data_IF_942553583731
#
_entry.id   IF_942553583731
#
_cell.length_a   1.000
_cell.length_b   1.000
_cell.length_c   1.000
_cell.angle_alpha   90.00
_cell.angle_beta   90.00
_cell.angle_gamma   90.00
#
_symmetry.space_group_name_H-M   'P 1'
#
loop_
_entity.id
_entity.type
_entity.pdbx_description
1 polymer ?
#
# COMPACT_ATOMS: atom_id res chain seq x y z
N UNK A 1 -23.33 -10.56 -2.64
CA UNK A 1 -23.38 -11.17 -1.38
C UNK A 1 -22.11 -11.64 -0.50
N UNK A 2 -22.40 -13.22 -1.43
CA UNK A 2 -21.38 -14.09 -0.62
C UNK A 2 -19.84 -13.64 -0.56
N UNK A 3 -19.49 -13.03 -2.20
CA UNK A 3 -17.95 -12.31 -1.97
C UNK A 3 -18.07 -11.43 -0.88
N UNK A 4 -19.09 -10.60 -0.65
CA UNK A 4 -18.56 -9.43 0.01
C UNK A 4 -18.37 -9.81 1.75
N UNK A 5 -19.15 -10.72 1.85
CA UNK A 5 -19.72 -11.35 3.26
C UNK A 5 -18.00 -12.50 3.78
N UNK A 6 -17.08 -12.78 2.96
CA UNK A 6 -15.57 -12.90 3.11
C UNK A 6 -14.87 -12.09 4.01
N UNK A 7 -15.15 -11.24 3.90
CA UNK A 7 -14.11 -10.09 4.59
C UNK A 7 -14.94 -9.06 5.02
N UNK A 8 -16.24 -8.58 6.10
CA UNK A 8 -16.97 -7.93 6.23
C UNK A 8 -16.69 -6.41 5.99
N UNK A 9 -15.37 -6.53 7.33
CA UNK A 9 -14.69 -4.87 7.05
C UNK A 9 -13.59 -4.07 6.22
N UNK A 10 -13.56 -5.38 5.17
CA UNK A 10 -12.59 -4.61 3.74
C UNK A 10 -13.76 -3.62 2.94
N UNK A 11 -13.87 -2.76 3.25
CA UNK A 11 -14.52 -1.99 2.06
C UNK A 11 -14.23 -1.51 1.24
N UNK A 12 -12.77 -1.69 0.71
CA UNK A 12 -12.52 -1.66 -0.59
C UNK A 12 -13.09 -2.92 -1.66
N UNK A 13 -13.54 -4.05 -1.27
CA UNK A 13 -14.06 -5.39 -1.90
C UNK A 13 -15.03 -4.95 -1.94
N UNK A 14 -16.25 -4.61 -0.85
CA UNK A 14 -17.48 -4.03 -1.31
C UNK A 14 -17.66 -3.01 -2.51
N UNK A 15 -16.88 -2.03 -2.08
CA UNK A 15 -16.69 -0.99 -3.41
C UNK A 15 -16.43 -2.04 -5.16
N UNK A 16 -15.58 -2.40 -5.33
CA UNK A 16 -14.79 -3.44 -6.14
C UNK A 16 -16.25 -4.10 -6.30
N UNK A 17 -17.05 -4.68 -5.74
CA UNK A 17 -17.56 -6.08 -6.03
C UNK A 17 -19.37 -5.13 -6.64
N UNK A 18 -19.84 -3.83 -5.80
CA UNK A 18 -20.83 -3.24 -6.37
C UNK A 18 -20.71 -2.43 -7.34
N UNK A 19 -19.26 -2.02 -7.36
CA UNK A 19 -18.92 -0.75 -9.27
C UNK A 19 -19.44 -2.16 -10.21
N UNK A 20 -18.61 -3.49 -9.77
CA UNK A 20 -18.93 -4.21 -11.70
C UNK A 20 -20.45 -4.70 -11.40
N UNK A 21 -21.12 -4.85 -10.26
CA UNK A 21 -22.49 -4.77 -10.43
C UNK A 21 -23.84 -4.32 -10.92
N UNK A 22 -22.90 -2.79 -10.03
CA UNK A 22 -23.88 -1.78 -11.26
C UNK A 22 -23.28 -1.38 -12.42
N UNK A 23 -22.56 -1.69 -13.27
CA UNK A 23 -22.26 -2.12 -14.45
C UNK A 23 -23.34 -3.22 -15.32
N UNK A 24 -23.29 -4.14 -14.46
CA UNK A 24 -23.20 -5.34 -14.97
C UNK A 24 -25.08 -4.93 -14.87
N UNK A 25 -25.59 -4.81 -14.03
CA UNK A 25 -27.40 -3.87 -14.43
C UNK A 25 -27.43 -2.87 -15.12
N UNK A 26 -26.37 -2.04 -15.53
CA UNK A 26 -26.46 -1.28 -16.59
C UNK A 26 -26.72 -1.88 -18.15
N UNK A 27 -25.90 -3.21 -18.32
CA UNK A 27 -26.13 -3.57 -19.60
C UNK A 27 -24.71 -3.41 -20.10
N UNK A 28 -23.78 -3.04 -19.18
CA UNK A 28 -22.47 -3.23 -19.39
C UNK A 28 -21.51 -4.19 -19.40
N UNK A 29 -20.66 -4.51 -19.62
CA UNK A 29 -20.01 -5.87 -19.76
C UNK A 29 -19.03 -6.01 -18.37
N UNK A 30 -19.44 -7.14 -17.51
CA UNK A 30 -18.70 -6.62 -16.31
C UNK A 30 -17.10 -6.87 -16.27
N UNK A 31 -16.46 -7.74 -16.63
CA UNK A 31 -15.28 -7.69 -17.13
C UNK A 31 -14.24 -6.80 -17.54
N UNK A 32 -15.36 -6.26 -18.53
CA UNK A 32 -14.52 -4.83 -19.03
C UNK A 32 -14.41 -3.71 -17.98
N UNK A 33 -15.76 -3.63 -16.53
CA UNK A 33 -16.04 -2.88 -15.93
C UNK A 33 -15.40 -3.02 -14.61
N UNK A 34 -14.82 -4.62 -14.26
CA UNK A 34 -13.60 -5.17 -13.77
C UNK A 34 -12.49 -3.96 -13.92
N UNK A 35 -12.02 -4.88 -15.18
CA UNK A 35 -10.55 -4.03 -15.91
C UNK A 35 -10.32 -2.55 -15.64
N UNK A 36 -11.68 -1.71 -16.30
CA UNK A 36 -12.08 -0.17 -15.53
C UNK A 36 -11.54 -0.18 -14.61
N UNK A 37 -12.17 -0.87 -13.28
CA UNK A 37 -11.89 -0.82 -11.44
C UNK A 37 -10.89 -0.93 -11.50
N UNK A 38 -9.56 -1.82 -12.13
CA UNK A 38 -8.50 -2.56 -11.58
C UNK A 38 -7.56 -0.82 -12.01
N UNK A 39 -7.82 -0.33 -13.30
CA UNK A 39 -6.55 0.60 -13.96
C UNK A 39 -7.16 2.06 -12.93
N UNK A 40 -7.95 2.45 -12.38
CA UNK A 40 -8.55 3.24 -11.72
C UNK A 40 -7.90 2.98 -10.22
N UNK A 41 -7.91 2.51 -9.94
CA UNK A 41 -7.19 1.35 -8.22
C UNK A 41 -5.78 1.96 -8.73
N UNK A 42 -4.95 1.43 -9.61
CA UNK A 42 -3.91 1.74 -10.02
C UNK A 42 -3.31 3.29 -10.23
N UNK A 43 -3.99 3.88 -10.46
CA UNK A 43 -4.16 5.32 -10.81
C UNK A 43 -4.29 6.27 -9.72
N UNK A 44 -5.31 6.15 -8.84
CA UNK A 44 -5.45 6.47 -8.07
C UNK A 44 -4.25 6.25 -6.26
N UNK A 45 -3.31 4.46 -6.63
CA UNK A 45 -2.57 4.78 -6.15
C UNK A 45 -1.53 5.39 -6.06
N UNK A 46 -1.15 5.43 -7.34
CA UNK A 46 0.01 6.30 -8.04
C UNK A 46 -0.27 7.73 -7.78
N UNK A 47 -1.15 8.20 -7.68
CA UNK A 47 -1.87 9.55 -7.25
C UNK A 47 -1.05 9.72 -6.30
N UNK A 48 -1.96 8.99 -5.03
CA UNK A 48 -1.12 8.76 -3.52
C UNK A 48 0.29 8.93 -3.75
N UNK A 49 0.85 8.35 -4.20
CA UNK A 49 2.73 8.37 -4.29
C UNK A 49 2.85 9.28 -4.88
N UNK A 50 2.73 10.41 -5.71
CA UNK A 50 2.90 11.74 -6.24
C UNK A 50 2.63 12.70 -5.18
N UNK A 51 1.26 12.41 -4.67
CA UNK A 51 0.85 13.73 -3.75
C UNK A 51 1.64 13.52 -2.61
N UNK A 52 2.12 12.54 -1.95
CA UNK A 52 2.91 12.13 -0.67
C UNK A 52 4.72 12.45 -0.79
N UNK A 53 5.01 12.01 -2.25
CA UNK A 53 6.55 11.93 -1.94
C UNK A 53 7.13 12.99 -1.65
N UNK A 54 6.70 14.20 -1.81
CA UNK A 54 7.48 15.66 -1.67
C UNK A 54 7.33 15.93 0.07
N UNK A 55 6.24 15.35 0.80
CA UNK A 55 6.48 15.37 2.11
C UNK A 55 7.95 14.49 2.76
N UNK A 56 8.08 13.95 2.23
CA UNK A 56 9.45 12.94 2.46
C UNK A 56 10.86 14.03 1.74
N UNK A 57 10.87 14.48 1.46
CA UNK A 57 11.74 15.38 1.17
C UNK A 57 12.30 16.44 2.75
N UNK A 58 11.30 16.51 3.31
CA UNK A 58 11.66 17.13 4.76
C UNK A 58 11.71 15.87 5.69
N UNK A 59 11.58 14.66 5.53
CA UNK A 59 11.69 14.01 6.70
C UNK A 59 12.00 12.56 6.36
N UNK A 60 13.70 12.53 5.97
CA UNK A 60 13.93 11.13 5.29
C UNK A 60 13.64 9.95 5.94
N UNK A 61 12.93 9.79 7.30
CA UNK A 61 13.11 8.46 7.98
C UNK A 61 11.45 8.12 8.57
N UNK A 62 11.10 7.18 7.73
CA UNK A 62 9.58 6.92 7.88
C UNK A 62 9.52 6.03 8.95
N UNK A 63 8.35 5.56 9.77
CA UNK A 63 7.94 4.29 10.11
C UNK A 63 7.10 3.91 9.12
N UNK A 64 7.00 2.70 9.30
CA UNK A 64 5.54 1.65 8.36
C UNK A 64 5.15 0.41 9.09
N UNK A 65 3.94 -0.07 9.39
CA UNK A 65 3.55 -1.05 9.87
C UNK A 65 2.69 -1.62 8.52
N UNK A 66 2.62 -2.80 9.26
CA UNK A 66 1.78 -3.77 8.32
C UNK A 66 2.43 -3.69 6.99
N UNK A 67 1.90 -4.49 6.11
CA UNK A 67 2.22 -4.23 4.61
C UNK A 67 0.80 -3.60 3.57
N UNK A 68 0.77 -2.06 3.48
CA UNK A 68 0.41 -1.25 2.08
C UNK A 68 0.78 -0.74 1.28
N UNK A 69 1.68 -2.58 0.73
CA UNK A 69 2.08 -1.87 -0.62
C UNK A 69 1.82 -2.70 -2.05
N UNK A 70 2.64 -2.96 -2.76
CA UNK A 70 1.70 -3.07 -3.89
C UNK A 70 1.41 -4.69 -3.94
N UNK A 71 1.74 -5.80 -3.02
CA UNK A 71 1.23 -6.87 -2.85
C UNK A 71 -0.01 -6.64 -1.94
N UNK A 72 -0.45 -5.38 -1.13
CA UNK A 72 -1.80 -5.19 -0.76
C UNK A 72 -2.96 -4.12 -1.60
N UNK A 73 -2.15 -4.09 -3.15
CA UNK A 73 -2.85 -3.17 -3.69
C UNK A 73 -3.03 -3.87 -5.29
N UNK A 74 -3.39 -3.60 -6.62
CA UNK A 74 -3.40 -3.81 -7.70
C UNK A 74 -1.83 -3.62 -8.08
N UNK A 75 -0.97 -2.48 -8.18
CA UNK A 75 0.16 -2.01 -8.01
C UNK A 75 0.78 -0.92 -7.23
N UNK A 76 1.70 -0.31 -7.11
CA UNK A 76 1.99 1.04 -6.19
C UNK A 76 1.99 0.91 -4.57
N UNK A 77 0.68 0.08 -3.97
CA UNK A 77 0.60 0.38 -2.81
C UNK A 77 -0.10 1.85 -2.73
N UNK A 78 -0.36 1.95 -1.17
CA UNK A 78 -1.05 3.16 -1.11
C UNK A 78 0.25 3.64 -0.26
N UNK A 79 0.84 3.32 1.31
CA UNK A 79 1.29 3.95 2.15
C UNK A 79 3.39 3.57 1.95
N UNK A 80 3.00 2.91 0.88
CA UNK A 80 4.67 2.37 0.34
C UNK A 80 4.57 3.33 -1.10
N UNK A 81 3.26 3.82 -1.48
CA UNK A 81 3.53 4.41 -3.01
C UNK A 81 4.62 5.48 -2.79
N UNK A 82 4.53 6.55 -1.81
CA UNK A 82 5.00 7.89 -1.94
C UNK A 82 6.65 7.89 -1.37
N UNK A 83 6.85 6.92 -0.55
CA UNK A 83 8.33 6.00 -0.42
C UNK A 83 9.01 5.73 -1.95
N UNK A 84 7.93 4.97 -2.57
CA UNK A 84 8.97 4.42 -4.12
C UNK A 84 9.17 5.76 -4.76
N UNK A 85 8.23 6.84 -5.16
CA UNK A 85 8.07 7.58 -5.90
C UNK A 85 8.95 8.54 -5.49
N UNK A 86 9.71 8.92 -4.32
CA UNK A 86 10.70 9.43 -3.55
C UNK A 86 11.78 9.04 -4.12
N UNK A 87 11.96 8.01 -3.48
CA UNK A 87 13.43 6.74 -3.94
C UNK A 87 13.70 6.91 -4.98
N UNK A 88 12.94 6.68 -6.30
CA UNK A 88 12.47 7.02 -7.92
C UNK A 88 13.09 8.31 -8.21
N UNK A 89 12.65 9.49 -7.88
CA UNK A 89 13.09 11.00 -7.66
C UNK A 89 14.56 10.91 -7.11
N UNK A 90 15.54 10.26 -6.88
CA UNK A 90 16.24 10.01 -6.01
C UNK A 90 16.11 10.63 -4.62
N UNK A 91 15.63 10.52 -3.83
CA UNK A 91 15.43 11.40 -2.62
C UNK A 91 16.02 10.31 -1.41
N UNK A 92 17.17 10.61 -0.62
CA UNK A 92 17.76 9.88 0.37
C UNK A 92 16.62 9.38 1.34
N UNK A 93 16.22 8.32 1.67
CA UNK A 93 15.21 8.06 2.59
C UNK A 93 15.70 7.04 3.14
N UNK A 94 14.84 6.72 4.13
CA UNK A 94 14.74 5.16 4.93
C UNK A 94 13.93 4.89 6.05
N UNK A 95 13.31 3.52 5.75
CA UNK A 95 12.12 3.13 6.36
C UNK A 95 12.41 2.23 7.53
N UNK A 96 12.12 2.33 8.53
CA UNK A 96 11.55 2.18 9.70
C UNK A 96 10.33 0.67 9.71
N UNK A 97 10.51 -1.19 9.41
CA UNK A 97 9.55 -1.65 8.90
C UNK A 97 8.90 -2.59 10.03
N UNK A 98 7.86 -2.18 10.91
CA UNK A 98 7.64 -2.88 12.19
C UNK A 98 7.06 -4.51 11.23
N UNK A 99 7.93 -5.14 12.02
CA UNK A 99 7.55 -6.54 11.84
C UNK A 99 6.23 -7.27 11.53
N UNK A 100 5.03 -6.89 12.35
CA UNK A 100 3.76 -6.70 12.11
C UNK A 100 3.18 -8.18 12.81
N UNK A 101 2.98 -8.20 13.87
CA UNK A 101 2.77 -9.72 14.85
C UNK A 101 1.18 -9.50 14.28
N UNK A 102 0.33 -10.57 14.48
CA UNK A 102 1.10 -12.33 14.69
C UNK A 102 1.29 -12.76 13.04
N UNK A 103 0.93 -12.15 11.98
CA UNK A 103 1.19 -12.67 10.72
C UNK A 103 2.16 -12.56 10.01
N UNK A 104 3.28 -11.12 10.40
CA UNK A 104 4.53 -10.88 10.06
C UNK A 104 4.11 -10.16 8.66
N UNK A 105 3.40 -9.58 8.60
CA UNK A 105 3.19 -8.70 7.12
C UNK A 105 4.41 -7.38 6.60
N UNK A 106 4.50 -6.83 7.53
CA UNK A 106 5.93 -6.29 7.61
C UNK A 106 6.85 -6.71 7.05
N UNK A 107 7.50 -7.76 8.06
CA UNK A 107 9.08 -8.49 8.05
C UNK A 107 8.70 -9.45 6.25
N UNK A 108 7.65 -10.08 6.84
CA UNK A 108 7.45 -11.08 5.33
C UNK A 108 6.98 -10.38 4.09
N UNK A 109 6.74 -9.62 3.51
CA UNK A 109 5.38 -8.54 2.78
C UNK A 109 6.61 -7.22 2.08
N UNK A 110 6.46 -6.25 3.33
CA UNK A 110 6.81 -5.36 3.28
C UNK A 110 8.29 -5.07 3.17
N UNK A 111 8.88 -5.61 3.72
CA UNK A 111 10.39 -5.50 3.53
C UNK A 111 11.08 -6.22 2.43
N UNK A 112 10.49 -7.34 1.80
CA UNK A 112 10.55 -7.84 0.57
C UNK A 112 10.36 -6.74 -0.65
N UNK A 113 9.50 -6.58 -0.44
CA UNK A 113 9.16 -5.16 -1.48
C UNK A 113 10.07 -4.07 -1.89
N UNK A 114 10.44 -3.39 -0.40
CA UNK A 114 11.48 -2.60 -0.85
C UNK A 114 12.89 -3.48 -0.95
N UNK A 115 13.22 -4.45 -0.31
CA UNK A 115 14.68 -4.99 -0.99
C UNK A 115 14.65 -4.85 -2.19
N UNK A 116 13.65 -5.18 -3.07
CA UNK A 116 13.78 -5.77 -4.47
C UNK A 116 13.51 -4.45 -5.41
N UNK A 117 13.06 -3.07 -4.69
CA UNK A 117 13.19 -2.19 -5.46
C UNK A 117 14.68 -1.33 -4.78
N UNK A 118 15.52 -1.43 -3.78
CA UNK A 118 16.40 -1.11 -3.57
C UNK A 118 16.09 -0.08 -2.52
N UNK A 119 15.21 0.03 -1.90
CA UNK A 119 14.52 0.98 -0.96
C UNK A 119 15.38 0.88 0.51
N UNK A 120 16.31 1.77 1.07
CA UNK A 120 16.54 1.45 2.09
C UNK A 120 15.51 1.21 3.33
N UNK A 121 16.22 0.13 4.32
CA UNK A 121 15.33 -0.11 5.29
C UNK A 121 15.60 -0.94 6.33
N UNK A 122 15.40 -1.48 7.66
CA UNK A 122 15.47 -1.75 7.96
C UNK A 122 13.97 -2.83 8.83
N UNK A 123 13.87 -3.93 9.45
CA UNK A 123 13.06 -4.48 10.70
C UNK A 123 12.78 -3.88 11.93
N UNK A 124 11.96 -3.85 12.40
CA UNK A 124 11.82 -3.90 13.75
C UNK A 124 11.02 -4.96 14.16
N UNK A 125 11.27 -4.46 15.71
CA UNK A 125 10.14 -5.48 16.62
C UNK A 125 8.95 -4.23 16.83
N UNK A 126 7.88 -4.81 17.01
CA UNK A 126 6.26 -3.95 17.13
C UNK A 126 6.51 -2.61 18.31
N UNK A 127 7.34 -3.90 19.33
CA UNK A 127 7.76 -3.09 20.72
C UNK A 127 8.53 -1.88 20.34
N UNK A 128 9.33 -1.72 19.34
CA UNK A 128 10.58 -0.93 19.34
C UNK A 128 10.04 0.21 18.24
N UNK A 129 9.45 0.41 17.96
CA UNK A 129 8.83 1.27 17.21
C UNK A 129 8.70 2.71 18.42
N UNK A 130 8.26 2.86 19.38
CA UNK A 130 8.15 3.96 20.23
C UNK A 130 10.01 4.36 20.56
N UNK A 131 10.26 3.21 20.55
CA UNK A 131 12.42 3.68 20.89
C UNK A 131 12.82 4.20 19.80
N UNK A 132 12.83 3.91 18.56
CA UNK A 132 13.09 4.70 17.57
C UNK A 132 12.10 6.07 16.86
N UNK A 133 11.20 6.14 17.66
CA UNK A 133 10.67 7.66 17.32
C UNK A 133 11.52 8.53 17.86
N UNK A 134 11.99 7.94 19.30
CA UNK A 134 12.47 8.59 20.15
C UNK A 134 14.31 9.15 20.07
N UNK A 135 14.86 8.29 19.25
CA UNK A 135 16.57 8.26 19.38
C UNK A 135 16.67 8.32 17.82
N UNK A 136 15.22 8.65 16.97
CA UNK A 136 15.64 8.67 15.07
C UNK A 136 16.05 7.35 14.60
#
# INVERSE_FOLDING_TARGET
RALIATRPTAVDLSVGVEAVRAAWAAGEDPEAAAEAFRYRVVEECHRIGLVGAPLLARRPRVLTHCNAGALATVEWGTALAPLRVAHRQGHRLFVWVDETRPLLQGARLTAWELAREGIPHAVIADNAAGHFMRTG
#
